data_IF_083355167825
#
_entry.id   IF_083355167825
#
_cell.length_a   1.000
_cell.length_b   1.000
_cell.length_c   1.000
_cell.angle_alpha   90.00
_cell.angle_beta   90.00
_cell.angle_gamma   90.00
#
_symmetry.space_group_name_H-M   'P 1'
#
loop_
_entity.id
_entity.type
_entity.pdbx_description
1 polymer ?
#
# COMPACT_ATOMS: atom_id res chain seq x y z
N UNK A 1 -24.74 -20.45 3.69
CA UNK A 1 -23.89 -20.97 2.86
C UNK A 1 -23.31 -22.56 3.24
N UNK A 2 -23.40 -23.48 3.30
CA UNK A 2 -23.00 -24.82 3.61
C UNK A 2 -22.31 -25.48 2.26
N UNK A 3 -20.90 -24.85 1.71
CA UNK A 3 -20.61 -25.15 1.05
C UNK A 3 -19.48 -26.76 2.00
N UNK A 4 -19.69 -28.44 1.80
CA UNK A 4 -19.45 -29.33 2.48
C UNK A 4 -17.53 -29.43 2.25
N UNK A 5 -17.36 -28.93 1.20
CA UNK A 5 -15.75 -28.27 1.03
C UNK A 5 -15.13 -27.41 2.30
N UNK A 6 -16.00 -26.48 2.86
CA UNK A 6 -15.86 -26.21 4.12
C UNK A 6 -15.77 -26.46 5.61
N UNK A 7 -16.14 -27.75 5.62
CA UNK A 7 -16.00 -28.32 7.04
C UNK A 7 -15.01 -29.32 7.73
N UNK A 8 -14.71 -28.27 8.64
CA UNK A 8 -12.99 -28.20 9.77
C UNK A 8 -13.74 -28.38 11.24
N UNK A 9 -12.90 -29.91 11.91
CA UNK A 9 -13.04 -30.31 12.87
C UNK A 9 -13.26 -29.78 14.08
N UNK A 10 -14.29 -28.49 13.99
CA UNK A 10 -13.89 -27.46 14.91
C UNK A 10 -14.93 -27.90 16.60
N UNK A 11 -16.00 -29.41 16.84
CA UNK A 11 -16.51 -30.22 17.84
C UNK A 11 -14.65 -30.85 18.33
N UNK A 12 -13.65 -31.00 17.70
CA UNK A 12 -12.63 -31.16 18.59
C UNK A 12 -11.66 -30.43 19.33
N UNK A 13 -11.98 -29.11 19.32
CA UNK A 13 -11.33 -28.31 20.03
C UNK A 13 -12.45 -27.45 21.16
N UNK A 14 -13.97 -27.52 21.40
CA UNK A 14 -14.59 -27.09 22.03
C UNK A 14 -15.28 -25.89 20.77
N UNK A 15 -15.25 -25.84 19.59
CA UNK A 15 -15.74 -24.82 19.15
C UNK A 15 -16.87 -24.95 18.05
N UNK A 16 -16.95 -24.36 17.36
CA UNK A 16 -18.74 -24.77 16.57
C UNK A 16 -18.30 -23.87 15.41
N UNK A 17 -18.38 -24.21 14.47
CA UNK A 17 -18.16 -23.96 12.97
C UNK A 17 -18.00 -22.34 12.91
N UNK A 18 -19.09 -22.16 12.88
CA UNK A 18 -19.33 -20.70 12.64
C UNK A 18 -18.40 -20.03 13.34
N UNK A 19 -17.12 -20.53 14.36
CA UNK A 19 -16.35 -19.90 15.48
C UNK A 19 -15.44 -19.70 14.10
N UNK A 20 -15.00 -20.08 12.89
CA UNK A 20 -14.17 -19.89 12.24
C UNK A 20 -14.43 -18.52 11.43
N UNK A 21 -15.32 -18.04 11.05
CA UNK A 21 -15.73 -16.56 10.43
C UNK A 21 -15.64 -15.77 10.94
N UNK A 22 -16.04 -15.95 12.36
CA UNK A 22 -15.85 -15.40 13.74
C UNK A 22 -14.97 -14.69 14.55
N UNK A 23 -14.54 -15.64 15.70
CA UNK A 23 -13.77 -15.72 16.55
C UNK A 23 -12.19 -15.87 16.33
N UNK A 24 -12.48 -16.69 15.71
CA UNK A 24 -10.97 -17.28 14.99
C UNK A 24 -10.36 -16.20 14.09
N UNK A 25 -11.41 -15.82 13.19
CA UNK A 25 -10.65 -14.65 11.98
C UNK A 25 -10.82 -13.54 12.35
N UNK A 26 -11.29 -12.86 13.85
CA UNK A 26 -10.76 -12.12 14.55
C UNK A 26 -9.56 -12.21 15.56
N UNK A 27 -9.54 -13.28 16.07
CA UNK A 27 -8.00 -13.71 16.59
C UNK A 27 -7.08 -14.11 15.94
N UNK A 28 -7.02 -14.51 15.01
CA UNK A 28 -5.90 -15.05 14.00
C UNK A 28 -6.00 -14.55 12.86
N UNK A 29 -6.62 -14.03 12.14
CA UNK A 29 -6.44 -13.50 10.92
C UNK A 29 -7.25 -11.43 10.54
N UNK A 30 -6.78 -11.02 12.06
CA UNK A 30 -7.10 -10.04 11.52
C UNK A 30 -5.87 -9.10 12.34
N UNK A 31 -4.89 -8.19 11.94
CA UNK A 31 -4.03 -6.68 12.60
C UNK A 31 -5.02 -5.33 12.27
N UNK A 32 -5.05 -4.86 11.26
CA UNK A 32 -5.64 -3.47 11.13
C UNK A 32 -7.26 -3.70 9.89
N UNK A 33 -6.77 -4.75 8.74
CA UNK A 33 -7.45 -5.43 7.77
C UNK A 33 -7.36 -7.27 7.96
N UNK A 34 -7.88 -8.21 7.07
CA UNK A 34 -7.69 -9.31 7.06
C UNK A 34 -6.30 -9.34 6.68
N UNK A 35 -5.39 -10.65 7.36
CA UNK A 35 -4.29 -10.79 6.99
C UNK A 35 -3.92 -11.62 5.60
N UNK A 36 -5.11 -12.77 5.26
CA UNK A 36 -5.43 -13.10 4.02
C UNK A 36 -6.95 -13.58 3.66
N UNK A 37 -7.15 -13.92 2.72
CA UNK A 37 -8.79 -14.03 2.42
C UNK A 37 -9.13 -14.92 2.82
N UNK A 38 -10.36 -14.96 3.14
CA UNK A 38 -11.29 -16.44 3.86
C UNK A 38 -10.89 -17.37 2.94
N UNK A 39 -10.69 -17.76 2.30
CA UNK A 39 -9.82 -19.37 1.84
C UNK A 39 -8.64 -19.83 2.28
N UNK A 40 -7.72 -18.91 2.08
CA UNK A 40 -6.59 -18.88 2.45
C UNK A 40 -6.15 -19.57 4.19
N UNK A 41 -7.37 -18.01 5.14
CA UNK A 41 -7.06 -18.59 6.16
C UNK A 41 -7.99 -19.97 6.89
N UNK A 42 -9.16 -20.02 5.92
CA UNK A 42 -9.60 -21.82 6.55
C UNK A 42 -8.70 -22.76 5.85
N UNK A 43 -7.97 -22.74 4.97
CA UNK A 43 -6.43 -23.87 4.71
C UNK A 43 -5.85 -23.81 5.68
N UNK A 44 -5.22 -22.62 6.28
CA UNK A 44 -4.56 -22.77 7.48
C UNK A 44 -5.26 -22.99 8.74
N UNK A 45 -6.28 -22.95 9.10
CA UNK A 45 -7.41 -23.25 10.38
C UNK A 45 -7.54 -24.78 9.92
N UNK A 46 -7.74 -25.86 9.02
CA UNK A 46 -8.02 -26.62 8.64
C UNK A 46 -6.65 -27.30 9.08
N UNK A 47 -5.49 -27.28 8.26
CA UNK A 47 -4.58 -28.24 8.08
C UNK A 47 -3.99 -27.95 9.81
N UNK A 48 -4.00 -26.95 10.51
CA UNK A 48 -4.02 -26.46 12.23
C UNK A 48 -4.80 -27.70 12.82
N UNK A 49 -5.70 -27.81 12.67
CA UNK A 49 -7.14 -28.49 13.00
C UNK A 49 -6.87 -30.32 12.96
N UNK A 50 -6.01 -30.55 11.98
CA UNK A 50 -5.81 -31.90 11.31
C UNK A 50 -4.64 -32.41 12.57
N UNK A 51 -3.31 -31.57 12.70
CA UNK A 51 -2.34 -30.92 13.50
C UNK A 51 -2.10 -31.10 14.92
N UNK A 52 -3.40 -30.51 15.61
CA UNK A 52 -3.41 -30.22 16.83
C UNK A 52 -4.14 -31.37 17.63
N UNK A 53 -3.95 -32.29 18.95
CA UNK A 53 -4.33 -32.80 19.73
C UNK A 53 -5.43 -32.07 20.43
N UNK A 54 -5.08 -31.23 20.74
CA UNK A 54 -5.85 -30.56 22.11
C UNK A 54 -6.25 -28.53 21.71
N UNK A 55 -6.82 -28.47 22.67
CA UNK A 55 -7.22 -27.14 22.35
C UNK A 55 -6.55 -25.85 22.29
N UNK A 56 -5.65 -26.26 23.57
CA UNK A 56 -4.05 -25.59 24.20
C UNK A 56 -3.32 -25.19 22.46
N UNK A 57 -3.20 -26.64 22.13
CA UNK A 57 -1.98 -26.86 21.19
C UNK A 57 -2.42 -26.04 19.61
N UNK A 58 -3.74 -26.17 19.18
CA UNK A 58 -4.50 -25.47 18.45
C UNK A 58 -4.21 -23.90 18.24
N UNK A 59 -4.99 -23.42 19.45
CA UNK A 59 -4.62 -22.24 19.41
C UNK A 59 -3.15 -21.56 19.68
N UNK A 60 -2.03 -22.38 20.37
CA UNK A 60 -0.56 -22.19 19.97
C UNK A 60 -0.31 -22.36 18.56
N UNK A 61 -0.72 -23.20 17.68
CA UNK A 61 -0.25 -23.43 16.42
C UNK A 61 -0.99 -22.42 15.31
N UNK A 62 -2.29 -21.99 15.48
CA UNK A 62 -3.10 -20.70 15.39
C UNK A 62 -2.16 -19.23 15.29
N UNK A 63 -1.92 -19.12 16.79
CA UNK A 63 -0.83 -18.19 16.15
C UNK A 63 0.55 -18.24 15.89
N UNK A 64 0.90 -19.12 16.46
CA UNK A 64 2.22 -19.41 15.61
C UNK A 64 1.99 -19.04 13.49
N UNK A 65 1.06 -19.67 12.94
CA UNK A 65 0.72 -19.17 11.82
C UNK A 65 0.33 -18.02 12.03
N UNK A 66 -0.54 -17.47 12.46
CA UNK A 66 -0.36 -15.88 12.07
C UNK A 66 0.51 -14.90 11.96
N UNK A 67 1.62 -15.05 13.07
CA UNK A 67 2.74 -14.67 12.86
C UNK A 67 3.86 -14.86 11.24
N UNK A 68 3.79 -16.08 11.07
CA UNK A 68 3.96 -16.53 9.89
C UNK A 68 3.22 -16.13 8.77
N UNK A 69 2.51 -15.83 8.61
CA UNK A 69 1.59 -15.05 7.34
C UNK A 69 2.08 -13.81 7.81
N UNK A 70 2.06 -13.00 8.45
CA UNK A 70 2.32 -11.62 9.00
C UNK A 70 3.95 -11.38 8.01
N UNK A 71 4.78 -11.98 8.53
CA UNK A 71 6.03 -11.86 8.27
C UNK A 71 6.63 -12.44 7.06
N UNK A 72 5.78 -13.50 6.20
CA UNK A 72 5.99 -13.86 4.76
C UNK A 72 5.01 -12.64 3.59
N UNK A 73 4.04 -11.87 4.11
CA UNK A 73 3.44 -10.77 3.56
C UNK A 73 4.34 -9.83 3.47
N UNK A 74 5.13 -9.32 4.39
CA UNK A 74 6.05 -7.95 4.95
C UNK A 74 6.99 -8.51 4.05
N UNK A 75 7.76 -9.31 3.79
CA UNK A 75 8.74 -9.82 3.47
C UNK A 75 8.49 -9.94 1.62
N UNK A 76 7.16 -10.46 1.15
CA UNK A 76 6.84 -9.70 -0.54
C UNK A 76 6.50 -8.43 -0.55
N UNK A 77 6.04 -7.78 0.03
CA UNK A 77 5.87 -6.37 -0.05
C UNK A 77 6.75 -6.30 0.56
N UNK A 78 8.11 -6.48 0.98
CA UNK A 78 9.45 -5.49 0.60
C UNK A 78 10.31 -5.55 -0.68
N UNK A 79 9.89 -7.12 -0.80
CA UNK A 79 10.65 -8.02 -1.93
C UNK A 79 10.33 -6.89 -3.08
N UNK A 80 9.19 -7.27 -3.43
CA UNK A 80 8.09 -6.57 -4.66
C UNK A 80 8.75 -5.10 -4.39
N UNK A 81 8.73 -4.10 -3.26
CA UNK A 81 9.10 -2.73 -3.45
C UNK A 81 10.34 -2.26 -3.76
N UNK A 82 11.25 -2.95 -3.81
CA UNK A 82 12.35 -2.76 -4.13
C UNK A 82 12.67 -2.84 -5.47
N UNK A 83 12.00 -4.24 -6.14
CA UNK A 83 12.00 -4.46 -7.64
C UNK A 83 11.51 -3.38 -8.47
N UNK A 84 10.30 -2.45 -7.61
CA UNK A 84 9.63 -1.68 -7.96
C UNK A 84 10.31 0.03 -8.18
N UNK A 85 11.13 0.16 -7.11
CA UNK A 85 11.38 1.49 -6.99
C UNK A 85 12.87 1.21 -7.54
N UNK A 86 13.42 0.41 -8.32
CA UNK A 86 14.55 -0.30 -8.63
C UNK A 86 14.55 0.10 -9.86
N UNK A 87 13.39 -0.17 -10.64
CA UNK A 87 13.23 -0.33 -11.73
C UNK A 87 11.74 0.34 -12.41
N UNK A 88 12.30 1.77 -12.44
CA UNK A 88 11.32 3.16 -12.74
C UNK A 88 9.92 2.42 -14.24
N UNK A 89 11.09 1.66 -15.12
CA UNK A 89 10.47 1.12 -16.28
C UNK A 89 9.12 -0.07 -15.99
N UNK A 90 9.18 -0.79 -15.12
CA UNK A 90 8.09 -1.50 -14.90
C UNK A 90 6.37 -0.36 -14.21
N UNK A 91 6.59 1.06 -14.25
CA UNK A 91 5.18 1.35 -13.76
C UNK A 91 5.69 2.84 -14.65
N UNK A 92 4.35 3.09 -15.18
CA UNK A 92 4.25 4.61 -15.97
C UNK A 92 4.63 6.11 -15.13
N UNK A 93 4.95 6.64 -15.47
CA UNK A 93 5.20 8.19 -14.84
C UNK A 93 3.96 8.74 -15.12
N UNK A 94 3.32 9.23 -13.85
CA UNK A 94 3.84 9.90 -12.33
C UNK A 94 3.50 8.78 -11.54
N UNK A 95 2.84 7.83 -11.86
CA UNK A 95 2.86 6.47 -10.92
C UNK A 95 3.77 5.94 -9.91
N UNK A 96 5.09 5.77 -10.29
CA UNK A 96 6.18 5.60 -9.81
C UNK A 96 6.31 6.22 -8.52
N UNK A 97 6.15 7.42 -8.66
CA UNK A 97 6.56 9.07 -7.33
C UNK A 97 5.29 8.30 -6.10
N UNK A 98 4.04 7.67 -6.45
CA UNK A 98 3.19 7.40 -5.81
C UNK A 98 3.52 6.24 -5.29
N UNK A 99 4.31 5.03 -6.31
CA UNK A 99 4.75 3.95 -5.44
C UNK A 99 5.71 4.24 -4.30
N UNK A 100 6.68 5.59 -4.63
CA UNK A 100 7.98 5.25 -3.80
C UNK A 100 7.63 6.10 -2.61
N UNK A 101 5.97 6.90 -2.52
CA UNK A 101 5.58 7.51 -1.08
C UNK A 101 5.28 6.25 -0.62
N UNK A 102 3.97 5.32 -1.71
CA UNK A 102 3.65 4.53 -0.36
C UNK A 102 4.72 3.50 0.23
N UNK A 103 5.56 2.97 -0.65
CA UNK A 103 6.57 2.28 0.36
C UNK A 103 7.23 2.88 1.19
N UNK A 104 7.68 4.16 1.35
CA UNK A 104 8.06 4.65 2.35
C UNK A 104 7.39 4.89 3.68
N UNK A 105 6.75 5.04 3.38
CA UNK A 105 5.85 5.37 4.69
C UNK A 105 4.60 4.73 5.20
N UNK A 106 4.34 3.61 4.42
CA UNK A 106 3.44 2.30 4.33
C UNK A 106 1.97 2.94 5.22
N UNK A 107 1.35 4.01 4.47
CA UNK A 107 0.22 4.68 5.26
C UNK A 107 -0.58 4.44 4.61
N UNK A 108 -1.95 4.72 5.40
CA UNK A 108 -3.13 4.11 4.77
C UNK A 108 -3.31 4.91 3.54
N UNK A 109 -3.11 6.72 3.87
CA UNK A 109 -2.82 7.69 2.81
C UNK A 109 -2.32 7.43 1.94
N UNK A 110 -0.69 6.85 1.70
CA UNK A 110 -0.23 7.22 0.65
C UNK A 110 -0.86 5.77 -0.15
N UNK A 111 -1.75 4.42 0.72
CA UNK A 111 -1.90 3.80 -0.90
C UNK A 111 -3.22 4.18 -0.94
N UNK A 112 -4.08 5.40 -0.76
CA UNK A 112 -5.49 5.77 -0.98
C UNK A 112 -4.83 6.84 -2.72
N UNK A 113 -3.61 7.22 -2.32
CA UNK A 113 -3.20 8.26 -2.98
C UNK A 113 -2.29 7.14 -4.64
N UNK A 114 -1.55 6.55 -4.23
CA UNK A 114 -0.86 5.55 -5.02
C UNK A 114 -2.34 4.83 -5.90
N UNK A 115 -3.67 4.50 -5.81
CA UNK A 115 -4.53 3.57 -6.42
C UNK A 115 -5.23 4.97 -6.79
N UNK A 116 -5.32 6.12 -6.37
CA UNK A 116 -5.92 7.74 -6.79
C UNK A 116 -4.90 7.97 -8.31
N UNK A 117 -3.94 7.52 -8.72
CA UNK A 117 -3.07 8.10 -9.31
C UNK A 117 -3.67 7.31 -10.64
N UNK A 118 -4.09 6.31 -11.01
CA UNK A 118 -4.98 5.64 -12.03
C UNK A 118 -5.54 5.77 -12.73
N UNK A 119 -6.46 6.69 -11.89
CA UNK A 119 -7.85 7.38 -12.12
C UNK A 119 -7.89 8.81 -13.02
N UNK A 120 -8.33 9.10 -13.89
CA UNK A 120 -8.44 10.08 -14.68
C UNK A 120 -8.43 11.41 -14.07
N UNK A 121 -8.01 12.30 -14.15
CA UNK A 121 -7.47 13.38 -13.43
C UNK A 121 -9.21 14.24 -13.54
N UNK A 122 -10.14 14.44 -13.59
CA UNK A 122 -11.35 14.65 -14.34
C UNK A 122 -11.91 13.78 -13.27
N UNK A 123 -11.97 12.67 -12.74
CA UNK A 123 -12.66 11.56 -11.96
C UNK A 123 -12.60 12.88 -10.32
N UNK A 124 -13.67 12.78 -9.91
CA UNK A 124 -14.06 12.90 -8.39
C UNK A 124 -13.31 12.48 -7.11
N UNK A 125 -11.84 11.75 -7.40
CA UNK A 125 -10.73 11.87 -5.99
C UNK A 125 -9.92 12.49 -6.58
N UNK A 126 -9.68 13.33 -7.82
CA UNK A 126 -8.60 14.46 -8.24
C UNK A 126 -9.63 15.06 -7.57
N UNK A 127 -9.77 16.12 -6.44
CA UNK A 127 -10.42 17.43 -6.74
C UNK A 127 -9.75 18.16 -7.99
N UNK A 128 -10.92 18.47 -8.32
CA UNK A 128 -10.16 19.19 -9.82
C UNK A 128 -9.90 20.89 -8.72
N UNK A 129 -8.29 20.68 -8.57
CA UNK A 129 -7.44 22.01 -8.19
C UNK A 129 -8.69 23.28 -7.56
N UNK A 130 -8.74 22.67 -6.18
CA UNK A 130 -9.76 23.85 -6.11
C UNK A 130 -9.79 25.09 -5.33
N UNK A 131 -8.36 24.92 -5.68
CA UNK A 131 -7.29 26.69 -5.57
C UNK A 131 -7.84 27.56 -6.66
N UNK A 132 -8.54 27.95 -7.49
CA UNK A 132 -9.01 29.35 -8.15
C UNK A 132 -10.10 29.66 -7.62
N UNK A 133 -10.67 30.07 -6.74
CA UNK A 133 -11.97 31.04 -6.50
C UNK A 133 -12.03 31.84 -4.86
N UNK A 134 -10.12 32.17 -4.84
CA UNK A 134 -10.57 33.55 -4.05
C UNK A 134 -9.73 34.24 -5.72
N UNK A 135 -10.99 34.79 -5.85
CA UNK A 135 -11.53 36.01 -6.63
C UNK A 135 -11.33 36.96 -5.40
N UNK A 136 -10.46 37.53 -4.92
CA UNK A 136 -11.05 38.99 -3.97
C UNK A 136 -10.98 40.05 -5.01
N UNK A 137 -12.09 40.33 -4.53
CA UNK A 137 -12.73 41.86 -5.30
C UNK A 137 -12.44 43.31 -4.77
N UNK A 138 -11.27 43.96 -4.49
CA UNK A 138 -11.21 45.34 -4.17
C UNK A 138 -9.71 45.72 -4.43
N UNK A 139 -9.21 46.88 -5.03
CA UNK A 139 -10.01 48.16 -5.35
C UNK A 139 -8.69 49.17 -5.76
N UNK A 140 -8.76 49.81 -6.64
CA UNK A 140 -7.83 50.96 -6.62
C UNK A 140 -6.74 50.82 -7.15
N UNK A 141 -6.68 51.82 -8.69
CA UNK A 141 -5.58 52.39 -9.15
C UNK A 141 -4.69 53.04 -8.02
N UNK A 142 -2.85 53.05 -9.06
CA UNK A 142 -2.47 54.00 -9.56
C UNK A 142 -0.85 53.63 -9.24
N UNK A 143 -0.55 53.95 -10.21
CA UNK A 143 0.77 54.43 -11.19
C UNK A 143 2.49 54.81 -10.21
N UNK A 144 3.18 53.74 -10.41
CA UNK A 144 4.22 54.79 -10.69
C UNK A 144 5.40 53.57 -11.40
N UNK A 145 5.97 54.45 -12.58
CA UNK A 145 6.98 53.99 -13.42
C UNK A 145 8.18 53.61 -12.73
N UNK A 146 9.06 53.58 -12.76
CA UNK A 146 10.61 53.65 -12.76
C UNK A 146 11.43 52.44 -13.67
N UNK A 147 12.03 53.29 -14.52
CA UNK A 147 12.90 52.15 -15.26
C UNK A 147 14.29 52.03 -14.16
N UNK A 148 15.10 51.16 -14.57
CA UNK A 148 16.25 51.06 -14.59
C UNK A 148 16.67 49.35 -15.45
N UNK A 149 17.81 49.57 -16.37
CA UNK A 149 17.81 48.92 -17.21
C UNK A 149 19.91 48.14 -16.44
N UNK A 150 19.95 46.96 -17.35
CA UNK A 150 20.93 46.54 -17.23
C UNK A 150 20.77 45.26 -16.55
N UNK A 151 21.58 43.95 -17.10
CA UNK A 151 22.55 43.67 -18.09
C UNK A 151 22.51 41.97 -18.22
N UNK A 152 22.16 41.57 -19.31
CA UNK A 152 23.11 39.92 -19.80
C UNK A 152 23.60 39.61 -19.18
N UNK A 153 24.55 38.72 -19.05
CA UNK A 153 25.63 37.58 -19.08
C UNK A 153 25.62 36.22 -18.65
N UNK A 154 25.07 35.54 -19.62
CA UNK A 154 26.20 34.99 -20.58
C UNK A 154 26.73 33.37 -19.74
N UNK A 155 26.12 32.48 -20.43
CA UNK A 155 26.08 30.83 -20.62
C UNK A 155 28.44 31.11 -20.01
N UNK A 156 28.21 29.75 -19.33
CA UNK A 156 29.73 28.98 -19.59
C UNK A 156 29.06 27.46 -19.23
N UNK A 157 29.70 26.74 -20.82
CA UNK A 157 29.41 25.35 -21.04
C UNK A 157 31.29 24.77 -20.53
N UNK A 158 31.01 23.59 -19.63
CA UNK A 158 32.40 23.31 -19.47
C UNK A 158 32.52 21.83 -19.67
N UNK A 159 32.72 21.24 -21.24
CA UNK A 159 32.87 19.65 -21.08
C UNK A 159 33.89 19.12 -20.14
N UNK A 160 33.86 18.00 -19.84
CA UNK A 160 34.85 16.96 -19.59
C UNK A 160 34.48 15.71 -20.22
N UNK A 161 35.64 15.35 -20.67
CA UNK A 161 35.73 14.18 -21.72
C UNK A 161 35.77 13.16 -20.67
N UNK A 162 35.66 12.25 -20.64
CA UNK A 162 36.42 10.95 -20.36
C UNK A 162 36.78 9.71 -21.10
N UNK A 163 37.94 9.34 -21.45
CA UNK A 163 38.36 8.39 -22.59
C UNK A 163 38.09 7.33 -21.63
N UNK A 164 38.48 6.40 -22.81
CA UNK A 164 38.38 5.14 -22.65
C UNK A 164 39.34 4.44 -21.81
N UNK A 165 39.05 3.43 -20.91
CA UNK A 165 40.13 2.40 -20.70
C UNK A 165 39.49 0.38 -21.13
N UNK A 166 40.30 0.02 -21.89
CA UNK A 166 40.04 -1.29 -22.12
C UNK A 166 40.93 -2.28 -20.53
#
# INVERSE_FOLDING_TARGET
MDDPAYTWPAWKFGLKKEDLSNKLHDQYNTYLTPIQSPEAFYHDISEIAHTAHSAAEFHRLAHGRRQQRLNELNKALESASFEIIGNPSLIETPQWEHAIQLFRTNSLDSLVQYFASYLPREHRWHPLRQDSVLSCPDGSERFNKRHFSGTAMKVSQSETQYKHMV
#
